data_IF_813231227536
#
_entry.id   IF_813231227536
#
_cell.length_a   1.000
_cell.length_b   1.000
_cell.length_c   1.000
_cell.angle_alpha   90.00
_cell.angle_beta   90.00
_cell.angle_gamma   90.00
#
_symmetry.space_group_name_H-M   'P 1'
#
loop_
_entity.id
_entity.type
_entity.pdbx_description
1 polymer ?
#
# COMPACT_ATOMS: atom_id res chain seq x y z
N UNK A 1 13.31 -7.02 15.86
CA UNK A 1 12.06 -7.05 14.93
C UNK A 1 12.70 -7.07 13.32
N UNK A 2 11.85 -7.89 12.50
CA UNK A 2 12.87 -7.73 11.43
C UNK A 2 11.97 -6.52 10.56
N UNK A 3 13.44 -5.86 9.51
CA UNK A 3 13.05 -5.22 8.43
C UNK A 3 11.73 -5.48 7.94
N UNK A 4 12.00 -6.24 7.20
CA UNK A 4 11.14 -7.13 6.08
C UNK A 4 10.18 -7.95 6.39
N UNK A 5 9.84 -7.45 7.84
CA UNK A 5 8.60 -8.34 8.00
C UNK A 5 7.06 -7.66 7.58
N UNK A 6 5.82 -8.32 7.61
CA UNK A 6 4.61 -7.51 7.54
C UNK A 6 3.73 -7.75 8.34
N UNK A 7 4.10 -7.71 9.84
CA UNK A 7 3.02 -7.83 11.34
C UNK A 7 1.56 -7.91 10.79
N UNK A 8 0.64 -8.62 11.65
CA UNK A 8 -0.68 -8.25 11.07
C UNK A 8 -0.99 -6.87 11.86
N UNK A 9 -0.43 -6.12 12.82
CA UNK A 9 -0.41 -4.75 13.09
C UNK A 9 -0.28 -3.65 12.34
N UNK A 10 0.52 -3.92 10.87
CA UNK A 10 0.36 -2.55 9.84
C UNK A 10 -0.75 -3.35 8.98
N UNK A 11 -1.74 -3.87 8.45
CA UNK A 11 -2.70 -4.43 7.77
C UNK A 11 -3.61 -3.28 8.28
N UNK A 12 -4.15 -2.90 7.30
CA UNK A 12 -5.66 -2.02 7.66
C UNK A 12 -6.75 -2.46 7.98
N UNK A 13 -7.31 -2.99 9.07
CA UNK A 13 -8.73 -3.62 9.18
C UNK A 13 -10.21 -2.78 9.36
N UNK A 14 -9.48 -1.97 9.83
CA UNK A 14 -11.11 -0.87 10.65
C UNK A 14 -11.79 -0.34 9.54
N UNK A 15 -12.99 -0.49 9.14
CA UNK A 15 -13.82 0.09 7.82
C UNK A 15 -13.62 1.42 7.92
N UNK A 16 -13.93 1.93 8.85
CA UNK A 16 -13.53 3.35 8.98
C UNK A 16 -12.53 4.04 7.94
N UNK A 17 -11.45 3.55 8.52
CA UNK A 17 -10.16 3.62 7.90
C UNK A 17 -9.99 3.17 6.55
N UNK A 18 -10.52 2.43 6.19
CA UNK A 18 -10.57 1.90 5.10
C UNK A 18 -11.34 2.34 4.13
N UNK A 19 -12.39 3.35 4.61
CA UNK A 19 -13.52 4.22 3.85
C UNK A 19 -12.77 5.17 3.61
N UNK A 20 -12.28 6.20 4.54
CA UNK A 20 -11.56 6.61 4.93
C UNK A 20 -10.73 7.13 3.47
N UNK A 21 -9.60 5.98 3.22
CA UNK A 21 -8.74 6.03 2.02
C UNK A 21 -9.76 6.69 0.57
N UNK A 22 -10.88 6.28 0.45
CA UNK A 22 -11.18 6.16 -0.59
C UNK A 22 -12.26 7.70 -0.71
N UNK A 23 -12.23 8.43 0.16
CA UNK A 23 -13.05 9.43 0.45
C UNK A 23 -12.64 10.66 -0.54
N UNK A 24 -13.08 11.85 -0.95
CA UNK A 24 -12.61 12.78 -1.27
C UNK A 24 -11.24 13.25 -0.91
N UNK A 25 -10.57 14.14 -1.35
CA UNK A 25 -9.43 14.82 -1.39
C UNK A 25 -8.04 13.69 -0.94
N UNK A 26 -8.30 12.42 -0.89
CA UNK A 26 -7.40 11.80 -1.24
C UNK A 26 -6.00 11.63 -2.01
N UNK A 27 -4.97 11.29 -2.07
CA UNK A 27 -4.17 11.33 -2.94
C UNK A 27 -3.77 9.76 -3.56
N UNK A 28 -3.93 9.60 -4.84
CA UNK A 28 -3.51 8.49 -5.56
C UNK A 28 -2.38 8.70 -6.92
N UNK A 29 -1.46 7.25 -7.25
CA UNK A 29 -0.63 7.18 -8.04
C UNK A 29 -0.97 6.00 -8.81
N UNK A 30 -0.64 5.70 -10.08
CA UNK A 30 -0.69 4.48 -10.90
C UNK A 30 0.59 4.14 -11.40
N UNK A 31 1.02 2.69 -11.70
CA UNK A 31 1.79 1.59 -11.91
C UNK A 31 1.23 0.34 -12.12
N UNK A 32 0.88 0.99 -13.62
CA UNK A 32 0.21 -0.75 -13.92
C UNK A 32 1.01 -1.83 -14.00
N UNK A 33 0.54 -2.74 -13.34
CA UNK A 33 -0.62 -3.18 -13.11
C UNK A 33 -1.26 -3.02 -11.57
N UNK A 34 -0.57 -2.08 -11.06
CA UNK A 34 -1.20 -1.06 -10.19
C UNK A 34 -1.08 -0.49 -9.68
N UNK A 35 -2.20 0.60 -8.75
CA UNK A 35 -2.44 1.47 -8.07
C UNK A 35 -2.40 1.48 -6.50
N UNK A 36 -2.23 2.92 -6.23
CA UNK A 36 -2.16 3.06 -4.68
C UNK A 36 -2.85 4.65 -4.47
N UNK A 37 -3.79 4.22 -3.39
CA UNK A 37 -4.75 5.47 -2.66
C UNK A 37 -4.36 5.92 -1.68
N UNK A 38 -3.68 6.61 -0.96
CA UNK A 38 -3.70 6.79 0.19
C UNK A 38 -3.94 8.32 0.75
N UNK A 39 -3.72 8.18 2.15
CA UNK A 39 -3.95 9.56 3.27
C UNK A 39 -3.31 9.14 4.41
N UNK A 40 -2.69 10.76 5.07
CA UNK A 40 -2.31 11.15 6.30
C UNK A 40 -3.26 11.44 7.02
N UNK A 41 -3.26 10.58 8.40
CA UNK A 41 -4.17 10.70 9.65
C UNK A 41 -3.25 10.97 10.74
N UNK A 42 -3.69 11.47 11.60
CA UNK A 42 -2.98 11.48 13.04
C UNK A 42 -2.59 10.25 13.45
N UNK A 43 -1.24 10.68 14.24
CA UNK A 43 -0.33 9.23 14.31
C UNK A 43 -0.57 9.23 15.83
N UNK A 44 -1.15 7.60 16.45
CA UNK A 44 -1.41 7.74 18.16
C UNK A 44 0.34 7.43 18.34
N UNK A 45 1.12 7.29 17.98
CA UNK A 45 2.56 6.63 18.35
C UNK A 45 2.62 5.57 19.24
N UNK A 46 1.43 4.64 18.89
CA UNK A 46 1.93 3.48 19.42
C UNK A 46 1.63 2.19 18.38
N UNK A 47 1.17 2.47 17.47
CA UNK A 47 0.60 1.31 16.34
C UNK A 47 1.36 1.77 15.18
N UNK A 48 1.74 0.72 14.28
CA UNK A 48 2.74 1.35 13.22
C UNK A 48 2.49 2.88 12.15
N UNK A 49 3.39 3.29 11.65
CA UNK A 49 3.04 4.41 11.38
C UNK A 49 2.21 4.27 9.98
N UNK A 50 2.72 3.35 9.30
CA UNK A 50 2.33 2.70 7.50
C UNK A 50 1.22 1.84 8.22
N UNK A 51 -0.16 1.99 7.52
CA UNK A 51 -0.83 0.58 7.56
C UNK A 51 -1.13 0.27 6.11
N UNK A 52 -1.21 -0.35 5.79
CA UNK A 52 -1.77 -0.92 4.25
C UNK A 52 -2.93 -2.30 4.36
N UNK A 53 -3.64 -1.59 3.03
CA UNK A 53 -4.30 -2.73 2.22
C UNK A 53 -4.50 -3.05 1.21
N UNK A 54 -5.16 -4.43 0.78
CA UNK A 54 -4.39 -4.94 -0.58
C UNK A 54 -5.84 -5.21 -1.13
N UNK A 55 -6.55 -4.82 -2.29
CA UNK A 55 -7.50 -5.48 -2.84
C UNK A 55 -7.30 -5.68 -4.50
N UNK A 56 -7.76 -6.69 -4.55
CA UNK A 56 -8.02 -7.70 -5.53
C UNK A 56 -9.71 -7.87 -6.12
N UNK A 57 -10.12 -6.90 -7.19
CA UNK A 57 -11.19 -7.31 -6.82
C UNK A 57 -11.92 -8.52 -7.55
N UNK A 58 -13.00 -9.15 -7.74
CA UNK A 58 -13.84 -10.20 -8.29
C UNK A 58 -13.81 -10.16 -9.60
N UNK A 59 -13.86 -8.91 -10.03
CA UNK A 59 -14.15 -8.38 -11.69
C UNK A 59 -12.55 -9.04 -12.07
N UNK A 60 -11.42 -8.60 -11.89
CA UNK A 60 -10.36 -9.13 -12.26
C UNK A 60 -10.21 -10.68 -11.99
N UNK A 61 -10.49 -11.07 -11.12
CA UNK A 61 -10.23 -12.85 -11.13
C UNK A 61 -11.86 -13.31 -10.26
N UNK A 62 -12.30 -14.00 -11.01
CA UNK A 62 -13.66 -14.80 -10.45
C UNK A 62 -12.90 -15.87 -9.68
N UNK A 63 -12.19 -16.31 -9.92
CA UNK A 63 -11.61 -17.42 -8.75
C UNK A 63 -10.70 -16.97 -7.33
N UNK A 64 -10.92 -17.42 -6.46
CA UNK A 64 -10.63 -17.08 -5.21
C UNK A 64 -9.06 -17.09 -5.09
N UNK A 65 -8.69 -18.50 -5.73
CA UNK A 65 -6.93 -19.02 -5.99
C UNK A 65 -6.19 -17.70 -6.52
N UNK A 66 -6.78 -17.71 -7.73
CA UNK A 66 -6.00 -16.34 -8.52
C UNK A 66 -6.19 -15.09 -7.79
N UNK A 67 -7.13 -14.38 -7.39
CA UNK A 67 -6.85 -13.23 -6.37
C UNK A 67 -5.85 -13.67 -5.28
N UNK A 68 -6.20 -14.69 -4.90
CA UNK A 68 -5.00 -14.80 -3.33
C UNK A 68 -3.70 -15.01 -3.59
N UNK A 69 -3.47 -15.67 -5.39
CA UNK A 69 -2.07 -15.10 -5.68
C UNK A 69 -1.72 -13.96 -6.24
N UNK A 70 -2.44 -13.26 -6.21
CA UNK A 70 -2.18 -11.13 -6.85
C UNK A 70 -1.87 -10.82 -5.41
N UNK A 71 -2.80 -10.94 -4.51
CA UNK A 71 -2.41 -10.26 -2.97
C UNK A 71 -1.22 -10.75 -2.83
N UNK A 72 -1.07 -12.10 -2.77
CA UNK A 72 0.23 -12.76 -2.15
C UNK A 72 1.80 -11.64 -3.09
N UNK A 73 1.59 -11.40 -4.20
CA UNK A 73 2.25 -11.00 -5.12
C UNK A 73 2.54 -9.54 -4.45
N UNK A 74 1.57 -8.67 -4.42
CA UNK A 74 1.54 -7.39 -4.11
C UNK A 74 2.11 -7.41 -2.21
N UNK A 75 1.87 -8.21 -1.55
CA UNK A 75 2.29 -8.25 0.08
C UNK A 75 3.44 -8.92 -0.13
N UNK A 76 4.44 -9.18 -0.87
CA UNK A 76 5.64 -9.92 -1.16
C UNK A 76 6.20 -8.67 -1.67
N UNK A 77 5.65 -7.88 -2.44
CA UNK A 77 6.76 -6.84 -2.92
C UNK A 77 6.62 -5.51 -1.96
N UNK A 78 5.31 -5.34 -1.25
CA UNK A 78 5.52 -4.28 -0.05
C UNK A 78 6.72 -4.65 1.40
N UNK A 79 6.30 -5.80 1.50
CA UNK A 79 7.12 -6.98 2.34
C UNK A 79 8.45 -6.16 2.01
N UNK A 80 8.97 -6.43 1.03
CA UNK A 80 10.28 -6.03 0.38
C UNK A 80 10.90 -4.75 0.32
N UNK A 81 9.82 -4.42 0.21
CA UNK A 81 10.05 -2.21 -0.41
C UNK A 81 9.69 -1.85 0.59
N UNK A 82 9.69 -2.03 1.89
CA UNK A 82 8.65 -1.14 2.57
C UNK A 82 9.25 0.47 2.99
N UNK A 83 10.88 -0.03 3.29
CA UNK A 83 11.54 0.57 3.83
C UNK A 83 11.58 2.14 2.91
N UNK A 84 11.05 2.04 1.90
CA UNK A 84 11.59 3.30 0.96
C UNK A 84 10.44 4.48 1.66
N UNK A 85 9.31 4.14 2.53
CA UNK A 85 8.24 5.05 2.89
C UNK A 85 8.90 5.07 4.58
N UNK A 86 9.09 3.70 5.53
CA UNK A 86 9.44 3.89 6.52
C UNK A 86 10.55 4.38 7.31
N UNK A 87 11.47 4.22 6.55
CA UNK A 87 13.04 4.81 6.97
C UNK A 87 13.42 5.88 6.40
N UNK A 88 12.60 6.24 5.35
CA UNK A 88 12.97 7.60 4.60
C UNK A 88 12.98 8.57 5.37
N UNK A 89 12.02 9.10 6.70
CA UNK A 89 11.51 10.24 7.02
C UNK A 89 10.60 10.89 6.38
N UNK A 90 9.76 10.78 5.28
CA UNK A 90 9.19 11.10 4.42
C UNK A 90 8.07 11.77 5.45
N UNK A 91 7.41 10.95 6.58
CA UNK A 91 5.90 10.98 6.83
C UNK A 91 6.51 11.40 8.09
N UNK A 92 6.07 12.77 8.48
CA UNK A 92 5.62 13.57 9.38
C UNK A 92 5.22 12.41 10.95
N UNK A 93 6.51 12.82 11.78
CA UNK A 93 6.45 12.01 12.98
C UNK A 93 4.91 12.49 13.71
N UNK A 94 3.74 13.10 13.52
CA UNK A 94 2.68 12.90 14.40
C UNK A 94 1.64 11.99 13.42
N UNK A 95 1.68 11.88 12.16
CA UNK A 95 1.07 11.78 11.11
C UNK A 95 1.54 9.88 11.06
N UNK A 96 0.20 9.36 10.66
CA UNK A 96 0.36 8.24 9.97
C UNK A 96 0.36 8.47 8.13
N UNK A 97 0.08 6.91 7.79
CA UNK A 97 0.00 7.10 6.46
C UNK A 97 -0.98 5.92 6.48
N UNK A 98 -1.97 5.56 5.50
CA UNK A 98 -2.08 5.05 5.32
C UNK A 98 -2.64 4.29 3.72
N UNK A 99 -2.37 3.68 3.53
CA UNK A 99 -2.46 2.91 2.20
C UNK A 99 -3.39 1.92 1.31
N UNK A 100 -3.85 2.11 0.68
CA UNK A 100 -4.71 1.08 -0.11
C UNK A 100 -3.93 0.91 -1.68
N UNK A 101 -3.54 -0.13 -1.99
CA UNK A 101 -2.82 -0.98 -3.20
C UNK A 101 -3.56 -1.83 -3.77
N UNK A 102 -4.13 -1.38 -4.89
CA UNK A 102 -5.16 -2.39 -5.87
C UNK A 102 -4.63 -2.53 -7.07
N UNK A 103 -5.10 -3.70 -7.64
CA UNK A 103 -4.48 -4.26 -8.52
C UNK A 103 -5.46 -4.14 -9.85
N UNK A 104 -5.16 -3.50 -10.62
CA UNK A 104 -5.94 -2.95 -11.95
C UNK A 104 -5.57 -3.77 -12.92
N UNK A 105 -4.80 -4.89 -13.31
CA UNK A 105 -4.77 -5.65 -14.56
C UNK A 105 -6.30 -6.98 -14.52
N UNK A 106 -6.30 -7.06 -15.62
CA UNK A 106 -7.28 -8.31 -15.65
C UNK A 106 -6.47 -9.50 -16.37
N UNK A 107 -5.46 -9.96 -15.77
CA UNK A 107 -4.29 -10.88 -16.29
C UNK A 107 -3.90 -10.96 -15.06
N UNK A 108 -3.13 -12.26 -15.16
CA UNK A 108 -2.21 -12.82 -13.86
C UNK A 108 -0.93 -11.80 -14.64
N UNK A 109 -0.09 -11.30 -13.33
CA UNK A 109 1.25 -10.85 -13.96
C UNK A 109 2.59 -11.25 -12.97
N UNK A 110 3.85 -11.19 -13.56
CA UNK A 110 4.90 -11.97 -13.14
C UNK A 110 5.11 -11.17 -11.57
N UNK A 111 5.98 -12.11 -10.60
CA UNK A 111 6.72 -11.11 -9.46
C UNK A 111 7.56 -10.24 -9.46
N UNK A 112 8.25 -10.43 -10.53
CA UNK A 112 9.14 -9.52 -11.11
C UNK A 112 8.52 -8.00 -11.42
N UNK A 113 7.45 -7.81 -12.24
CA UNK A 113 6.86 -6.63 -12.78
C UNK A 113 5.98 -5.76 -11.36
N UNK A 114 5.19 -7.06 -10.50
CA UNK A 114 4.37 -6.64 -9.65
C UNK A 114 5.72 -5.57 -8.25
N UNK A 115 7.12 -6.71 -8.53
CA UNK A 115 8.12 -6.04 -7.38
C UNK A 115 8.90 -4.86 -8.14
N UNK A 116 8.61 -4.56 -9.08
CA UNK A 116 9.27 -3.24 -10.09
C UNK A 116 7.92 -2.14 -9.74
N UNK A 117 7.00 -2.62 -10.49
CA UNK A 117 5.80 -1.43 -9.86
C UNK A 117 5.83 -0.90 -8.74
N UNK A 118 5.72 -1.73 -7.49
CA UNK A 118 5.46 -1.13 -6.02
C UNK A 118 6.98 -0.57 -5.52
N UNK A 119 8.00 -0.46 -6.35
CA UNK A 119 8.99 0.60 -6.03
C UNK A 119 8.38 1.50 -6.53
N UNK A 120 8.05 1.27 -8.12
CA UNK A 120 8.13 3.25 -8.38
C UNK A 120 6.56 3.89 -7.79
N UNK A 121 5.44 2.57 -7.00
CA UNK A 121 4.75 3.27 -6.09
C UNK A 121 5.22 3.63 -4.82
N UNK A 122 5.76 3.41 -3.94
CA UNK A 122 6.25 3.74 -3.46
C UNK A 122 7.67 4.79 -3.13
N UNK A 123 7.93 5.03 -3.81
CA UNK A 123 9.43 6.24 -4.30
C UNK A 123 8.37 7.21 -4.74
N UNK A 124 6.68 6.99 -5.64
CA UNK A 124 5.82 8.24 -5.71
C UNK A 124 5.03 8.69 -4.94
N UNK A 125 5.03 7.85 -3.54
CA UNK A 125 4.21 8.15 -2.40
C UNK A 125 4.76 9.05 -1.90
N UNK A 126 6.23 8.70 -1.70
CA UNK A 126 7.46 9.22 -0.84
C UNK A 126 7.34 10.91 -1.34
N UNK A 127 7.62 10.88 -2.00
CA UNK A 127 7.90 12.07 -3.06
C UNK A 127 6.40 13.30 -2.86
N UNK A 128 5.31 12.61 -3.00
CA UNK A 128 4.25 13.38 -2.48
C UNK A 128 3.97 13.91 -1.14
N UNK A 129 3.95 12.78 -0.08
CA UNK A 129 4.22 13.09 0.97
C UNK A 129 4.92 13.84 1.38
N UNK A 130 6.63 14.23 1.04
CA UNK A 130 7.34 14.82 0.98
C UNK A 130 6.97 16.43 0.70
N UNK A 131 6.56 16.04 -0.54
CA UNK A 131 5.53 17.62 -0.90
C UNK A 131 4.86 18.47 -0.29
N UNK A 132 4.29 17.76 0.56
CA UNK A 132 3.05 18.11 0.95
C UNK A 132 2.97 19.02 2.60
N UNK A 133 4.22 18.28 2.76
CA UNK A 133 4.51 18.36 4.27
C UNK A 133 6.54 19.00 3.99
#
# INVERSE_FOLDING_TARGET
MSTYGFPKAEHLVLKRDIEAIFAAGTSSTAAFPLRAVWHTTAWDGHSPQVKVMISVSKRKFKHAVDRNRAKRQIREAYRLNKQILTDSGAIPQDKALHVAFIWTSDAQQTTRIIQHKMTCLLQRIKEKVEQKH
#
